data_IF_374163166582
#
_entry.id   IF_374163166582
#
_cell.length_a   1.000
_cell.length_b   1.000
_cell.length_c   1.000
_cell.angle_alpha   90.00
_cell.angle_beta   90.00
_cell.angle_gamma   90.00
#
_symmetry.space_group_name_H-M   'P 1'
#
loop_
_entity.id
_entity.type
_entity.pdbx_description
1 polymer ?
#
# COMPACT_ATOMS: atom_id res chain seq x y z
N UNK A 1 -14.81 -25.19 10.98
CA UNK A 1 -15.11 -24.80 9.98
C UNK A 1 -14.33 -23.68 9.43
N UNK A 2 -13.18 -24.11 8.04
CA UNK A 2 -12.49 -23.45 7.80
C UNK A 2 -13.36 -22.28 7.23
N UNK A 3 -12.29 -21.11 7.69
CA UNK A 3 -13.48 -20.24 6.93
C UNK A 3 -13.32 -19.39 5.67
N UNK A 4 -14.10 -20.38 4.75
CA UNK A 4 -13.75 -19.72 2.92
C UNK A 4 -13.65 -18.43 2.78
N UNK A 5 -12.87 -17.73 2.31
CA UNK A 5 -12.87 -16.37 1.83
C UNK A 5 -14.10 -16.36 0.49
N UNK A 6 -14.89 -15.84 0.97
CA UNK A 6 -15.76 -15.56 -0.30
C UNK A 6 -15.73 -14.32 -1.15
N UNK A 7 -15.91 -13.95 -2.23
CA UNK A 7 -15.53 -13.34 -2.93
C UNK A 7 -16.98 -12.96 -3.85
N UNK A 8 -17.24 -11.65 -3.95
CA UNK A 8 -18.83 -11.14 -4.39
C UNK A 8 -18.43 -10.31 -5.77
N UNK A 9 -17.70 -10.12 -6.71
CA UNK A 9 -17.62 -9.40 -7.99
C UNK A 9 -17.10 -8.09 -6.98
N UNK A 10 -16.96 -7.47 -5.95
CA UNK A 10 -16.98 -6.28 -5.96
C UNK A 10 -16.19 -5.03 -5.99
N UNK A 11 -15.93 -3.68 -7.03
CA UNK A 11 -15.04 -2.83 -7.69
C UNK A 11 -14.07 -2.90 -6.55
N UNK A 12 -13.68 -3.26 -5.41
CA UNK A 12 -13.05 -2.65 -4.10
C UNK A 12 -11.70 -4.20 -4.17
N UNK A 13 -12.56 -5.43 -4.64
CA UNK A 13 -12.20 -7.01 -4.39
C UNK A 13 -11.15 -7.16 -5.17
N UNK A 14 -9.90 -7.76 -5.15
CA UNK A 14 -9.13 -8.17 -5.89
C UNK A 14 -9.23 -9.54 -6.22
N UNK A 15 -9.35 -10.04 -7.20
CA UNK A 15 -9.08 -11.55 -7.46
C UNK A 15 -8.17 -12.26 -7.50
N UNK A 16 -6.88 -11.46 -7.66
CA UNK A 16 -5.84 -12.15 -7.36
C UNK A 16 -5.70 -12.44 -6.04
N UNK A 17 -5.89 -11.58 -4.76
CA UNK A 17 -6.34 -12.39 -3.61
C UNK A 17 -6.61 -12.96 -3.17
N UNK A 18 -7.79 -13.41 -3.90
CA UNK A 18 -9.13 -14.52 -3.58
C UNK A 18 -8.34 -15.63 -4.12
N UNK A 19 -8.00 -15.69 -5.79
CA UNK A 19 -6.79 -16.56 -6.21
C UNK A 19 -6.18 -17.26 -5.08
N UNK A 20 -5.35 -16.61 -4.61
CA UNK A 20 -4.41 -16.61 -3.98
C UNK A 20 -4.69 -17.49 -2.42
N UNK A 21 -5.89 -17.12 -1.93
CA UNK A 21 -6.28 -17.62 -0.42
C UNK A 21 -7.16 -19.10 -1.46
N UNK A 22 -7.73 -18.99 -1.79
CA UNK A 22 -8.58 -20.21 -2.52
C UNK A 22 -7.60 -21.34 -2.61
N UNK A 23 -6.36 -20.90 -3.47
CA UNK A 23 -4.97 -22.11 -3.60
C UNK A 23 -4.48 -22.36 -2.26
N UNK A 24 -4.46 -21.44 -1.27
CA UNK A 24 -3.66 -21.96 -0.17
C UNK A 24 -5.14 -22.75 0.75
N UNK A 25 -6.11 -22.42 0.27
CA UNK A 25 -7.18 -23.59 1.32
C UNK A 25 -7.48 -24.77 0.21
N UNK A 26 -6.55 -25.15 -0.70
CA UNK A 26 -6.61 -26.38 -1.37
C UNK A 26 -5.56 -27.12 -1.30
N UNK A 27 -4.24 -26.36 -0.85
CA UNK A 27 -3.21 -27.20 -0.56
C UNK A 27 -3.45 -28.64 0.44
N UNK A 28 -4.66 -28.61 1.21
CA UNK A 28 -5.21 -29.75 2.13
C UNK A 28 -6.08 -30.68 1.23
N UNK A 29 -6.32 -30.32 0.09
CA UNK A 29 -7.24 -31.03 -0.85
C UNK A 29 -7.11 -31.71 -1.58
N UNK A 30 -6.45 -32.95 -1.31
CA UNK A 30 -5.81 -34.21 -2.02
C UNK A 30 -6.66 -35.27 -2.08
N UNK A 31 -7.24 -35.71 -3.22
CA UNK A 31 -7.77 -37.02 -3.34
C UNK A 31 -7.00 -37.66 -4.14
N UNK A 32 -6.89 -38.98 -3.56
CA UNK A 32 -6.05 -39.74 -5.06
C UNK A 32 -6.84 -40.17 -5.98
N UNK A 33 -5.42 -40.33 -6.90
CA UNK A 33 -6.04 -40.39 -8.15
C UNK A 33 -7.10 -39.33 -9.31
N UNK A 34 -7.35 -38.09 -8.48
CA UNK A 34 -7.81 -36.88 -9.08
C UNK A 34 -7.17 -35.95 -9.68
N UNK A 35 -6.87 -35.13 -10.92
CA UNK A 35 -6.07 -34.25 -10.90
C UNK A 35 -6.41 -33.31 -10.14
N UNK A 36 -5.25 -32.25 -9.84
CA UNK A 36 -5.32 -31.29 -9.17
C UNK A 36 -6.43 -29.90 -9.41
N UNK A 37 -6.04 -30.02 -10.57
CA UNK A 37 -6.75 -28.99 -11.67
C UNK A 37 -8.36 -29.24 -11.42
N UNK A 38 -9.03 -30.01 -11.39
CA UNK A 38 -10.26 -30.80 -11.34
C UNK A 38 -10.88 -30.73 -10.18
N UNK A 39 -9.91 -30.87 -9.43
CA UNK A 39 -10.31 -30.55 -7.58
C UNK A 39 -10.51 -29.30 -7.93
N UNK A 40 -9.66 -28.26 -8.24
CA UNK A 40 -9.55 -26.46 -8.13
C UNK A 40 -10.95 -26.32 -8.67
N UNK A 41 -10.98 -26.72 -10.48
CA UNK A 41 -12.10 -26.43 -10.85
C UNK A 41 -13.56 -26.71 -10.28
N UNK A 42 -13.66 -27.55 -9.84
CA UNK A 42 -14.94 -28.29 -9.30
C UNK A 42 -15.29 -27.00 -7.29
N UNK A 43 -14.33 -26.95 -6.98
CA UNK A 43 -14.09 -26.03 -5.54
C UNK A 43 -14.75 -24.54 -5.47
N UNK A 44 -13.85 -23.77 -6.72
CA UNK A 44 -13.52 -22.71 -6.89
C UNK A 44 -15.35 -21.58 -6.96
N UNK A 45 -16.36 -22.26 -7.94
CA UNK A 45 -17.18 -21.69 -7.91
C UNK A 45 -18.24 -21.81 -6.62
N UNK A 46 -18.28 -22.56 -5.98
CA UNK A 46 -18.72 -22.20 -4.08
C UNK A 46 -18.00 -21.46 -3.56
N UNK A 47 -16.96 -20.77 -3.74
CA UNK A 47 -16.14 -19.39 -3.49
C UNK A 47 -16.84 -18.18 -3.79
N UNK A 48 -17.57 -18.24 -4.92
CA UNK A 48 -18.59 -16.89 -5.29
C UNK A 48 -19.52 -16.30 -4.51
N UNK A 49 -20.02 -15.20 -5.06
CA UNK A 49 -21.30 -15.04 -4.28
C UNK A 49 -21.89 -13.45 -5.11
N UNK A 50 -23.08 -13.31 -5.18
CA UNK A 50 -23.81 -11.97 -5.88
C UNK A 50 -23.32 -12.30 -7.47
N UNK A 51 -22.75 -11.05 -7.26
CA UNK A 51 -22.53 -10.59 -8.93
C UNK A 51 -20.91 -11.47 -9.60
N UNK A 52 -20.16 -12.31 -8.50
CA UNK A 52 -19.50 -13.01 -8.96
C UNK A 52 -19.70 -14.57 -9.24
N UNK A 53 -21.04 -15.03 -8.64
CA UNK A 53 -21.71 -16.30 -8.58
C UNK A 53 -22.19 -16.44 -9.99
N UNK A 54 -22.41 -15.18 -10.98
CA UNK A 54 -23.39 -15.04 -12.32
C UNK A 54 -22.89 -15.47 -13.39
N UNK A 55 -21.27 -15.03 -12.76
CA UNK A 55 -19.64 -15.35 -13.80
C UNK A 55 -19.86 -17.10 -14.40
N UNK A 56 -19.60 -17.71 -13.41
CA UNK A 56 -19.55 -19.10 -14.07
C UNK A 56 -20.59 -19.45 -15.08
N UNK A 57 -21.91 -19.10 -15.12
CA UNK A 57 -23.13 -20.09 -15.72
C UNK A 57 -22.69 -19.35 -16.41
N UNK A 58 -22.24 -18.14 -17.13
CA UNK A 58 -22.23 -17.06 -18.41
C UNK A 58 -20.65 -17.81 -19.05
N UNK A 59 -20.06 -18.25 -18.87
CA UNK A 59 -18.76 -18.65 -18.65
C UNK A 59 -17.92 -20.29 -18.66
N UNK A 60 -18.42 -20.81 -17.77
CA UNK A 60 -17.92 -22.09 -17.36
C UNK A 60 -18.78 -22.97 -18.79
N UNK A 61 -19.53 -23.01 -19.80
CA UNK A 61 -20.41 -23.60 -20.77
C UNK A 61 -19.09 -24.82 -21.13
N UNK A 62 -19.10 -25.48 -20.50
CA UNK A 62 -18.02 -26.95 -20.87
C UNK A 62 -16.56 -26.47 -21.71
N UNK A 63 -16.69 -25.07 -21.67
CA UNK A 63 -15.09 -24.65 -22.26
C UNK A 63 -14.19 -24.67 -21.33
N UNK A 64 -13.81 -24.30 -20.33
CA UNK A 64 -12.53 -24.51 -19.29
C UNK A 64 -12.73 -25.57 -18.73
N UNK A 65 -11.41 -26.14 -19.15
CA UNK A 65 -10.53 -27.56 -18.95
C UNK A 65 -9.29 -27.14 -17.71
N UNK A 66 -8.52 -26.34 -18.09
CA UNK A 66 -7.75 -25.77 -16.71
C UNK A 66 -7.51 -25.05 -15.92
N UNK A 67 -7.14 -25.05 -15.03
CA UNK A 67 -7.24 -23.80 -13.64
C UNK A 67 -6.54 -22.32 -14.20
N UNK A 68 -5.53 -22.70 -14.98
CA UNK A 68 -4.89 -21.60 -15.52
C UNK A 68 -5.78 -20.92 -16.66
N UNK A 69 -6.66 -21.56 -17.50
CA UNK A 69 -7.69 -20.55 -18.00
C UNK A 69 -9.13 -20.12 -17.33
N UNK A 70 -9.40 -20.52 -16.51
CA UNK A 70 -10.05 -20.02 -15.31
C UNK A 70 -10.00 -19.16 -14.56
N UNK A 71 -8.33 -19.12 -13.81
CA UNK A 71 -8.05 -18.11 -13.68
C UNK A 71 -7.63 -16.70 -14.38
N UNK A 72 -6.49 -17.19 -15.48
CA UNK A 72 -6.74 -15.91 -16.86
C UNK A 72 -8.44 -15.33 -17.10
N UNK A 73 -9.68 -15.90 -17.17
CA UNK A 73 -10.84 -15.25 -17.33
C UNK A 73 -11.63 -14.82 -16.48
N UNK A 74 -11.43 -15.16 -14.99
CA UNK A 74 -11.69 -14.84 -13.94
C UNK A 74 -11.10 -13.25 -13.52
N UNK A 75 -10.18 -13.53 -13.61
CA UNK A 75 -9.01 -12.18 -13.76
C UNK A 75 -9.64 -10.73 -14.72
N UNK A 76 -9.70 -11.31 -15.86
CA UNK A 76 -10.23 -10.63 -17.18
C UNK A 76 -11.07 -9.68 -16.80
N UNK A 77 -12.33 -10.78 -16.21
CA UNK A 77 -13.37 -9.98 -15.96
C UNK A 77 -13.49 -9.27 -14.70
N UNK A 78 -13.33 -9.70 -13.46
CA UNK A 78 -12.75 -8.77 -12.12
C UNK A 78 -12.01 -7.99 -12.41
N UNK A 79 -10.39 -8.29 -12.93
CA UNK A 79 -9.41 -7.02 -12.63
C UNK A 79 -9.46 -6.66 -14.77
N UNK A 80 -10.45 -6.26 -15.19
CA UNK A 80 -9.52 -5.75 -16.32
C UNK A 80 -8.20 -4.87 -16.64
N UNK A 81 -7.81 -4.66 -18.13
CA UNK A 81 -6.64 -4.20 -18.26
C UNK A 81 -7.13 -2.74 -18.47
N UNK A 82 -8.33 -1.95 -17.91
CA UNK A 82 -8.54 -0.71 -17.76
C UNK A 82 -8.22 -0.33 -16.04
N UNK A 83 -8.20 -1.10 -15.29
CA UNK A 83 -8.07 -1.29 -14.30
C UNK A 83 -6.63 -1.10 -13.13
N UNK A 84 -6.22 -2.39 -14.12
CA UNK A 84 -4.21 -2.08 -14.28
C UNK A 84 -4.24 -1.06 -14.84
N UNK A 85 -3.95 -0.29 -15.54
CA UNK A 85 -3.34 0.59 -15.89
C UNK A 85 -3.73 1.58 -14.93
N UNK A 86 -4.95 2.07 -14.94
CA UNK A 86 -5.54 2.77 -13.64
C UNK A 86 -4.93 2.86 -12.24
N UNK A 87 -4.35 1.64 -12.20
CA UNK A 87 -3.37 1.60 -10.62
C UNK A 87 -2.01 1.54 -11.23
N UNK A 88 -1.11 1.13 -12.02
CA UNK A 88 0.06 1.77 -12.83
C UNK A 88 0.34 3.07 -12.73
N UNK A 89 -1.23 3.81 -13.48
CA UNK A 89 -1.03 5.06 -13.20
C UNK A 89 -1.21 5.81 -11.83
N UNK A 90 -1.48 5.36 -10.78
CA UNK A 90 -1.45 5.75 -9.50
C UNK A 90 -0.13 5.46 -8.96
N UNK A 91 0.45 4.42 -9.44
CA UNK A 91 1.94 4.32 -8.62
C UNK A 91 2.68 5.24 -9.54
N UNK A 92 2.97 5.50 -10.44
CA UNK A 92 3.46 6.15 -11.20
C UNK A 92 3.49 7.76 -11.00
N UNK A 93 2.17 8.07 -10.58
CA UNK A 93 2.17 9.48 -10.24
C UNK A 93 1.66 9.66 -8.43
N UNK A 94 2.22 8.80 -8.08
CA UNK A 94 2.27 8.86 -6.40
C UNK A 94 3.19 9.98 -6.04
N UNK A 95 2.22 10.94 -5.28
CA UNK A 95 2.68 11.58 -4.11
C UNK A 95 2.86 11.86 -2.72
N UNK A 96 3.52 12.05 -1.82
CA UNK A 96 3.37 12.06 -0.55
C UNK A 96 2.62 13.41 -0.41
N UNK A 97 1.75 13.00 0.46
CA UNK A 97 0.47 14.46 0.86
C UNK A 97 1.09 15.37 1.76
N UNK A 98 0.75 16.39 2.13
CA UNK A 98 0.79 17.51 2.86
C UNK A 98 0.21 16.92 3.95
N UNK A 99 1.60 16.99 5.25
CA UNK A 99 1.09 16.29 6.49
C UNK A 99 1.39 15.05 6.71
N UNK A 100 1.22 14.17 5.73
CA UNK A 100 1.70 12.77 5.99
C UNK A 100 3.04 12.06 6.26
N UNK A 101 3.00 11.52 6.53
CA UNK A 101 4.43 11.07 7.55
C UNK A 101 4.90 9.70 6.87
N UNK A 102 5.94 9.53 6.73
CA UNK A 102 6.82 8.70 5.57
C UNK A 102 6.46 7.67 6.30
N UNK A 103 6.13 7.01 7.10
CA UNK A 103 5.56 5.66 7.79
C UNK A 103 4.49 5.47 6.56
N UNK A 104 3.51 6.50 6.91
CA UNK A 104 1.82 6.30 6.05
C UNK A 104 2.00 6.08 4.88
N UNK A 105 3.14 7.20 4.15
CA UNK A 105 3.22 7.41 2.84
C UNK A 105 3.99 5.94 2.39
N UNK A 106 4.32 5.34 2.76
CA UNK A 106 5.39 4.19 2.41
C UNK A 106 4.21 2.53 2.55
N UNK A 107 3.22 3.08 3.66
CA UNK A 107 2.07 2.22 4.03
C UNK A 107 1.55 1.71 2.49
N UNK A 108 1.09 3.38 2.29
CA UNK A 108 -0.34 3.68 1.26
C UNK A 108 0.57 2.99 -0.12
N UNK A 109 1.79 3.52 -0.39
CA UNK A 109 2.40 2.92 -1.42
C UNK A 109 2.29 1.30 -1.72
N UNK A 110 3.13 0.75 -0.45
CA UNK A 110 2.77 -0.35 -0.96
C UNK A 110 1.45 -0.98 -1.19
N UNK A 111 0.15 -0.37 -0.39
CA UNK A 111 -0.97 -0.99 -0.75
C UNK A 111 -1.20 -0.81 -1.94
N UNK A 112 -1.08 0.49 -2.98
CA UNK A 112 -1.48 0.66 -4.07
C UNK A 112 -0.47 -0.71 -5.08
N UNK A 113 0.39 -1.02 -4.83
CA UNK A 113 1.35 -2.57 -5.07
C UNK A 113 0.70 -3.22 -4.72
N UNK A 114 0.40 -3.95 -3.65
CA UNK A 114 -0.77 -5.22 -3.23
C UNK A 114 -2.19 -5.25 -4.25
N UNK A 115 -2.86 -4.05 -4.43
CA UNK A 115 -3.80 -3.91 -5.62
C UNK A 115 -3.98 -4.35 -7.07
N UNK A 116 -2.33 -4.64 -7.09
CA UNK A 116 -1.85 -4.77 -8.46
C UNK A 116 -0.84 -5.86 -8.51
N UNK A 117 -0.60 -7.11 -8.09
CA UNK A 117 0.21 -7.67 -8.10
C UNK A 117 1.30 -7.89 -9.70
N UNK A 118 0.61 -8.17 -10.58
CA UNK A 118 1.14 -7.99 -12.07
C UNK A 118 0.61 -6.39 -13.26
N UNK A 119 1.35 -5.62 -11.67
CA UNK A 119 1.15 -4.21 -12.50
C UNK A 119 2.57 -4.21 -13.65
N UNK A 120 3.35 -4.87 -13.73
CA UNK A 120 4.53 -5.28 -14.43
C UNK A 120 5.72 -3.94 -14.20
N UNK A 121 6.10 -2.89 -13.38
CA UNK A 121 6.51 -2.29 -12.89
C UNK A 121 8.04 -2.92 -11.88
N UNK A 122 9.06 -2.50 -12.45
CA UNK A 122 10.34 -3.03 -12.48
C UNK A 122 10.69 -2.74 -10.71
N UNK A 123 11.27 -3.12 -9.84
CA UNK A 123 11.66 -2.71 -8.64
C UNK A 123 12.54 -1.42 -8.72
N UNK A 124 13.36 -1.01 -9.69
CA UNK A 124 14.04 0.24 -9.91
C UNK A 124 12.95 1.22 -10.12
N UNK A 125 12.43 0.59 -10.76
CA UNK A 125 10.83 2.26 -11.19
C UNK A 125 10.20 2.50 -9.74
N UNK A 126 9.59 1.06 -9.10
CA UNK A 126 9.25 1.84 -8.11
C UNK A 126 9.89 2.58 -6.95
N UNK A 127 11.12 2.34 -6.53
CA UNK A 127 12.21 2.77 -5.86
C UNK A 127 11.99 4.01 -6.16
N UNK A 128 12.48 4.73 -7.60
CA UNK A 128 12.10 6.00 -8.00
C UNK A 128 11.04 6.45 -8.11
N UNK A 129 10.09 5.71 -8.21
CA UNK A 129 8.70 6.54 -8.32
C UNK A 129 8.31 7.00 -6.89
N UNK A 130 8.20 5.60 -5.51
CA UNK A 130 8.17 6.43 -4.58
C UNK A 130 8.97 7.33 -3.80
N UNK A 131 10.70 7.25 -4.15
CA UNK A 131 11.70 8.47 -3.97
C UNK A 131 11.46 9.91 -4.39
N UNK A 132 10.89 9.86 -5.53
CA UNK A 132 11.02 10.87 -6.34
C UNK A 132 10.12 11.75 -5.99
N UNK A 133 8.99 11.15 -5.32
CA UNK A 133 8.01 11.88 -5.31
C UNK A 133 7.44 12.21 -3.35
N UNK A 134 8.43 12.19 -2.69
CA UNK A 134 8.78 12.31 -0.80
C UNK A 134 8.85 13.87 -0.82
N UNK A 135 8.13 14.23 0.06
CA UNK A 135 8.50 15.87 0.62
C UNK A 135 9.98 16.07 0.98
N UNK A 136 10.39 17.00 1.28
CA UNK A 136 11.83 17.30 1.21
C UNK A 136 12.25 16.79 2.40
N UNK A 137 11.53 16.64 3.61
CA UNK A 137 11.46 16.63 4.85
C UNK A 137 12.55 14.98 4.84
N UNK A 138 11.07 14.09 4.00
CA UNK A 138 10.95 12.74 3.65
C UNK A 138 12.44 12.26 2.98
N UNK A 139 12.91 12.72 1.80
CA UNK A 139 14.16 12.69 1.43
C UNK A 139 15.17 12.93 2.37
N UNK A 140 15.31 14.13 2.63
CA UNK A 140 16.84 13.92 3.61
C UNK A 140 16.95 13.25 4.94
N UNK A 141 15.46 12.30 5.33
CA UNK A 141 15.26 10.94 5.89
C UNK A 141 16.46 9.87 5.56
N UNK A 142 16.00 9.77 4.48
CA UNK A 142 16.30 8.57 3.61
C UNK A 142 17.74 8.68 3.09
N UNK A 143 18.10 9.96 2.95
CA UNK A 143 19.57 10.36 2.13
C UNK A 143 20.53 10.25 3.13
N UNK A 144 19.97 10.63 4.92
CA UNK A 144 20.87 10.42 5.66
C UNK A 144 21.03 9.46 6.05
N UNK A 145 20.25 8.26 6.00
CA UNK A 145 19.57 6.86 6.43
C UNK A 145 20.83 5.93 5.45
N UNK A 146 20.97 6.28 4.14
CA UNK A 146 22.00 5.78 3.06
C UNK A 146 23.71 6.59 3.31
N UNK A 147 23.55 7.36 3.97
CA UNK A 147 25.21 7.81 4.09
C UNK A 147 25.67 8.22 2.67
N UNK A 148 24.83 9.08 2.09
CA UNK A 148 24.91 9.93 0.82
C UNK A 148 23.78 9.18 -0.53
N UNK A 149 24.46 9.85 -1.36
CA UNK A 149 23.14 9.52 -2.76
C UNK A 149 23.14 8.23 -2.99
N UNK A 150 21.75 8.31 -3.16
CA UNK A 150 21.58 6.88 -3.64
C UNK A 150 21.82 6.35 -4.92
N UNK A 151 23.24 7.11 -5.38
CA UNK A 151 23.63 6.41 -6.96
C UNK A 151 24.63 5.12 -6.23
N UNK A 152 24.35 3.93 -6.72
CA UNK A 152 25.36 2.81 -6.86
C UNK A 152 24.96 2.08 -5.75
N UNK A 153 24.14 1.38 -5.29
CA UNK A 153 23.10 0.28 -4.44
C UNK A 153 22.68 -0.16 -4.87
N UNK A 154 22.54 -1.84 -4.70
CA UNK A 154 21.59 -2.53 -5.61
C UNK A 154 20.32 -2.31 -4.88
N UNK A 155 19.07 -2.27 -6.27
CA UNK A 155 17.53 -2.05 -5.94
C UNK A 155 16.74 -2.70 -4.62
N UNK A 156 16.90 -3.92 -4.35
CA UNK A 156 16.35 -4.64 -3.69
C UNK A 156 16.87 -3.86 -2.37
N UNK A 157 18.28 -3.17 -1.72
CA UNK A 157 18.47 -2.40 -1.00
C UNK A 157 17.64 -1.34 -0.21
N UNK A 158 17.59 -0.71 -1.51
CA UNK A 158 16.45 0.72 -0.93
C UNK A 158 14.84 0.08 -0.25
N UNK A 159 14.37 -0.82 -1.13
CA UNK A 159 13.08 -1.39 -0.60
C UNK A 159 13.70 -2.10 0.64
N UNK A 160 14.60 -2.62 1.30
CA UNK A 160 14.78 -3.13 2.64
C UNK A 160 14.87 -1.56 3.56
N UNK A 161 15.95 -0.57 3.05
CA UNK A 161 15.71 0.78 3.66
C UNK A 161 14.28 1.14 3.88
N UNK A 162 13.38 1.22 2.74
CA UNK A 162 12.45 1.97 2.87
C UNK A 162 11.67 1.30 3.71
N UNK A 163 11.23 0.54 3.95
CA UNK A 163 10.79 -0.66 5.50
C UNK A 163 11.56 -0.66 6.56
N UNK A 164 12.58 -0.31 6.73
CA UNK A 164 13.22 -0.65 8.19
C UNK A 164 13.14 1.00 8.30
N UNK A 165 13.34 1.99 7.67
CA UNK A 165 12.89 3.54 7.83
C UNK A 165 11.71 3.79 8.47
N UNK A 166 10.72 2.89 7.83
CA UNK A 166 9.21 3.19 8.09
C UNK A 166 8.50 2.42 9.08
N UNK A 167 9.41 1.38 9.75
CA UNK A 167 9.10 0.65 10.67
C UNK A 167 9.70 1.44 11.85
N UNK A 168 10.96 1.83 12.03
CA UNK A 168 11.77 2.54 12.81
C UNK A 168 11.56 4.17 12.96
N UNK A 169 10.68 5.17 12.53
CA UNK A 169 9.52 5.71 12.36
C UNK A 169 7.92 5.46 13.04
N UNK A 170 7.93 4.29 13.05
CA UNK A 170 6.51 4.26 13.53
C UNK A 170 6.36 3.99 14.47
N UNK A 171 7.67 3.50 15.39
CA UNK A 171 7.99 3.10 16.82
C UNK A 171 8.35 4.55 17.39
N UNK A 172 8.70 5.45 17.28
CA UNK A 172 9.11 6.97 17.48
C UNK A 172 8.27 7.79 17.37
N UNK A 173 7.41 7.40 16.71
CA UNK A 173 5.69 8.55 16.86
C UNK A 173 5.05 8.33 17.43
N UNK A 174 5.36 7.32 18.06
CA UNK A 174 4.15 6.53 19.07
C UNK A 174 4.64 7.10 20.74
N UNK A 175 6.00 7.56 21.06
CA UNK A 175 6.50 7.94 22.00
C UNK A 175 6.49 9.79 21.94
N UNK A 176 6.14 10.60 20.87
CA UNK A 176 5.95 11.84 20.70
C UNK A 176 4.14 11.83 21.27
N UNK A 177 4.19 11.64 22.38
CA UNK A 177 3.07 12.87 23.19
C UNK A 177 3.33 14.19 22.82
N UNK A 178 2.77 14.84 22.33
CA UNK A 178 3.21 16.40 22.18
C UNK A 178 2.96 17.14 23.70
N UNK A 179 4.06 17.27 23.99
CA UNK A 179 3.90 18.27 25.47
C UNK A 179 3.08 19.15 25.04
N UNK A 180 1.65 19.72 25.91
CA UNK A 180 0.59 20.55 25.55
C UNK A 180 1.34 21.78 25.53
N UNK A 181 1.32 22.43 24.50
CA UNK A 181 1.81 23.96 23.92
C UNK A 181 1.46 24.45 25.04
N UNK A 182 2.39 25.14 26.15
CA UNK A 182 2.61 25.48 27.43
C UNK A 182 1.97 26.93 26.67
N UNK A 183 0.83 27.20 27.37
CA UNK A 183 0.61 28.60 27.14
C UNK A 183 1.12 29.29 28.23
N UNK A 184 1.31 30.35 27.48
CA UNK A 184 2.74 31.22 28.70
C UNK A 184 3.72 32.05 27.93
N UNK A 185 3.18 32.52 26.75
CA UNK A 185 4.22 33.54 26.46
C UNK A 185 3.46 35.05 26.86
N UNK A 186 3.77 35.38 28.25
CA UNK A 186 3.61 36.91 28.46
C UNK A 186 4.40 37.77 27.57
N UNK A 187 3.76 38.09 26.89
CA UNK A 187 3.93 39.61 25.98
C UNK A 187 4.58 40.57 26.98
N UNK A 188 5.69 40.92 27.34
CA UNK A 188 6.35 41.84 27.84
C UNK A 188 6.10 43.19 26.90
N UNK A 189 5.53 43.54 27.43
CA UNK A 189 5.01 45.19 26.98
C UNK A 189 5.68 46.20 26.73
N UNK A 190 7.07 46.21 26.01
CA UNK A 190 8.08 46.67 25.95
C UNK A 190 8.06 48.08 26.02
N UNK A 191 6.73 48.55 25.47
CA UNK A 191 7.11 50.15 25.43
C UNK A 191 6.85 50.84 26.88
N UNK A 192 5.83 49.64 27.85
CA UNK A 192 6.00 50.41 28.47
C UNK A 192 7.12 50.56 29.95
N UNK A 193 7.89 49.65 29.92
CA UNK A 193 9.68 50.21 30.21
C UNK A 193 10.42 50.98 29.75
N UNK A 194 10.21 51.78 28.84
CA UNK A 194 10.72 52.66 28.08
C UNK A 194 10.42 53.96 28.69
N UNK A 195 9.24 53.94 28.60
CA UNK A 195 9.06 55.60 28.90
C UNK A 195 9.00 55.65 31.06
N UNK A 196 9.15 54.52 31.36
CA UNK A 196 9.21 54.61 33.16
C UNK A 196 10.17 55.27 32.98
N UNK A 197 11.63 55.12 32.38
CA UNK A 197 12.72 55.72 32.24
C UNK A 197 13.12 56.43 31.75
N UNK A 198 12.21 57.18 30.41
CA UNK A 198 12.39 58.40 30.35
C UNK A 198 12.06 59.55 31.33
N UNK A 199 10.99 59.16 32.05
CA UNK A 199 10.40 60.27 32.97
C UNK A 199 11.10 60.23 34.00
N UNK A 200 12.06 59.26 34.49
CA UNK A 200 13.26 59.69 35.42
C UNK A 200 14.13 60.71 35.01
N UNK A 201 14.63 60.49 33.89
CA UNK A 201 15.90 61.44 33.60
C UNK A 201 15.66 62.59 33.23
N UNK A 202 14.40 63.86 33.50
CA UNK A 202 13.46 64.26 33.27
C UNK A 202 13.29 65.81 34.53
N UNK A 203 13.67 65.16 35.81
CA UNK A 203 13.95 65.62 36.64
C UNK A 203 15.07 66.33 37.37
#
# INVERSE_FOLDING_TARGET
MSNVVQFYGLPHENPNTHISRFLQNCQNCHAPGVNEDAIKLRLFPYTLRDAALEWPDAELDRSITTWEELTRKFCNKFFPPAKVAKIRLEIQTFQQRDGESYHEAWNRFKELMRKCPNHGITIGNQVQYFYTRLSPLSKSLVDSSIGGSIIGKLVQQYMDLFELIATTHSMFSLERVVPPKAAGIYEVDSSASTNAQIAALTK
#
